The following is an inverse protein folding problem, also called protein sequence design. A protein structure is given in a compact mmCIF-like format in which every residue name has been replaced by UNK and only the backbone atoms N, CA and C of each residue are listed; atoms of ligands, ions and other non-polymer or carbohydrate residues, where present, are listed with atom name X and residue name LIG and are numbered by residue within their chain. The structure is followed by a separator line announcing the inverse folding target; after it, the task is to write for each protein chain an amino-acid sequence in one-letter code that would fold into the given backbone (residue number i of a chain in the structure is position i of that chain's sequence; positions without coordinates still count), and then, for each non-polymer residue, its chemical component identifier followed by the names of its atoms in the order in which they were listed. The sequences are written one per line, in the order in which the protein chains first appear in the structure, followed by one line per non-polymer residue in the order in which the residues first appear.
data_IF_295357874682
#
_entry.id   IF_295357874682
#
_cell.length_a   1.000
_cell.length_b   1.000
_cell.length_c   1.000
_cell.angle_alpha   90.00
_cell.angle_beta   90.00
_cell.angle_gamma   90.00
#
_symmetry.space_group_name_H-M   'P 1'
#
loop_
_entity.id
_entity.type
_entity.pdbx_description
1 polymer ?
#
# COMPACT_ATOMS: atom_id res chain seq x y z
N UNK A 1 -6.23 -8.62 16.43
CA UNK A 1 -6.17 -8.16 15.01
C UNK A 1 -6.86 -6.95 14.51
N UNK A 2 -6.41 -5.83 14.52
CA UNK A 2 -7.37 -4.67 14.15
C UNK A 2 -6.99 -4.78 12.94
N UNK A 3 -8.77 -4.87 12.06
CA UNK A 3 -8.84 -4.51 10.68
C UNK A 3 -8.69 -2.77 10.67
N UNK A 4 -7.44 -2.83 9.56
CA UNK A 4 -7.96 -1.17 9.22
C UNK A 4 -8.45 -1.19 8.05
N UNK A 5 -9.60 -1.24 8.79
CA UNK A 5 -11.02 -0.44 7.87
C UNK A 5 -10.34 0.70 6.88
N UNK A 6 -9.66 0.69 6.00
CA UNK A 6 -9.69 1.98 5.03
C UNK A 6 -10.94 2.22 5.60
N UNK A 7 -10.58 3.76 5.75
CA UNK A 7 -11.76 4.96 5.46
C UNK A 7 -12.27 4.58 4.17
N UNK A 8 -13.41 3.40 3.72
CA UNK A 8 -14.33 3.86 3.15
C UNK A 8 -15.35 4.67 3.37
N UNK A 9 -15.32 5.60 4.16
CA UNK A 9 -15.79 6.90 4.63
C UNK A 9 -15.28 8.06 3.35
N UNK A 10 -14.35 7.57 2.21
CA UNK A 10 -13.92 8.87 1.23
C UNK A 10 -15.38 8.59 0.23
N UNK A 11 -16.06 9.39 0.42
CA UNK A 11 -17.21 9.84 -0.62
C UNK A 11 -16.90 9.57 -1.89
N UNK A 12 -17.19 8.69 -2.67
CA UNK A 12 -16.71 8.23 -3.92
C UNK A 12 -17.97 8.56 -4.87
N UNK A 13 -17.72 8.46 -6.42
CA UNK A 13 -18.63 8.44 -7.12
C UNK A 13 -18.58 7.17 -7.58
N UNK A 14 -19.91 6.30 -7.74
CA UNK A 14 -19.74 5.11 -8.94
C UNK A 14 -20.27 5.60 -10.13
N UNK A 15 -19.63 4.77 -11.61
CA UNK A 15 -20.30 4.77 -12.46
C UNK A 15 -19.76 3.31 -12.84
N UNK A 16 -21.29 3.23 -14.05
CA UNK A 16 -20.72 2.16 -14.57
C UNK A 16 -19.71 1.75 -15.59
N UNK A 17 -19.53 1.10 -16.27
CA UNK A 17 -18.35 0.47 -17.22
C UNK A 17 -18.65 1.50 -18.58
N UNK A 18 -20.07 1.44 -18.78
CA UNK A 18 -20.51 2.09 -20.05
C UNK A 18 -20.77 3.70 -19.79
N UNK A 19 -20.66 3.89 -18.40
CA UNK A 19 -20.70 5.41 -18.09
C UNK A 19 -19.50 6.28 -17.85
N UNK A 20 -18.70 5.39 -17.83
CA UNK A 20 -17.30 5.62 -17.74
C UNK A 20 -16.87 5.81 -19.06
N UNK A 21 -16.64 4.58 -19.96
CA UNK A 21 -16.74 5.32 -21.86
C UNK A 21 -17.08 6.23 -22.33
N UNK A 22 -18.77 6.10 -21.99
CA UNK A 22 -19.67 7.46 -23.07
C UNK A 22 -19.03 8.82 -22.17
N UNK A 23 -18.45 9.04 -20.05
CA UNK A 23 -18.53 10.05 -20.26
C UNK A 23 -16.98 10.55 -19.79
N UNK A 24 -16.12 9.81 -19.94
CA UNK A 24 -14.82 9.87 -19.65
C UNK A 24 -14.29 11.55 -19.33
N UNK A 25 -14.24 12.37 -19.93
CA UNK A 25 -14.43 13.92 -19.51
C UNK A 25 -14.61 14.06 -18.26
N UNK A 26 -16.23 13.65 -18.47
CA UNK A 26 -16.83 14.22 -16.87
C UNK A 26 -16.11 13.54 -15.53
N UNK A 27 -15.48 11.98 -15.63
CA UNK A 27 -15.25 11.44 -14.78
C UNK A 27 -14.18 11.58 -14.30
N UNK A 28 -13.07 12.38 -15.13
CA UNK A 28 -11.95 12.87 -14.93
C UNK A 28 -11.66 13.94 -14.35
N UNK A 29 -12.97 15.00 -14.65
CA UNK A 29 -12.81 16.27 -14.10
C UNK A 29 -13.41 16.18 -12.78
N UNK A 30 -14.20 15.23 -12.17
CA UNK A 30 -14.30 14.78 -10.94
C UNK A 30 -13.03 14.27 -10.14
N UNK A 31 -12.82 13.01 -10.51
CA UNK A 31 -11.21 13.22 -9.91
C UNK A 31 -10.31 14.04 -9.69
N UNK A 32 -10.03 14.85 -10.56
CA UNK A 32 -9.69 16.56 -10.41
C UNK A 32 -9.87 17.25 -9.32
N UNK A 33 -11.02 16.87 -9.05
CA UNK A 33 -11.49 17.77 -7.91
C UNK A 33 -11.39 16.82 -6.58
N UNK A 34 -10.51 16.16 -6.59
CA UNK A 34 -10.08 15.66 -5.05
C UNK A 34 -11.26 14.47 -4.95
N UNK A 35 -12.17 14.21 -5.72
CA UNK A 35 -12.96 12.58 -5.70
C UNK A 35 -12.74 11.39 -5.92
N UNK A 36 -12.46 10.53 -5.44
CA UNK A 36 -12.40 9.16 -6.08
C UNK A 36 -13.58 8.86 -7.07
N UNK A 37 -13.33 8.11 -7.90
CA UNK A 37 -14.34 7.25 -8.76
C UNK A 37 -14.46 5.82 -9.13
N UNK A 38 -15.30 5.06 -8.73
CA UNK A 38 -15.20 3.75 -8.57
C UNK A 38 -16.29 3.25 -9.65
N UNK A 39 -15.76 2.19 -10.86
CA UNK A 39 -16.12 2.09 -12.10
C UNK A 39 -16.31 0.85 -11.70
N UNK A 40 -17.58 0.03 -11.89
CA UNK A 40 -18.84 -1.30 -12.15
C UNK A 40 -18.68 -1.62 -13.62
N UNK A 41 -18.41 -2.94 -13.16
CA UNK A 41 -19.12 -3.95 -14.31
C UNK A 41 -19.66 -4.83 -13.75
N UNK A 42 -21.36 -4.97 -14.53
CA UNK A 42 -22.36 -5.99 -14.23
C UNK A 42 -22.76 -6.03 -12.81
N UNK A 43 -22.74 -4.51 -11.84
CA UNK A 43 -22.93 -4.69 -10.87
C UNK A 43 -21.73 -4.81 -9.48
N UNK A 44 -20.68 -4.91 -10.18
CA UNK A 44 -19.41 -5.53 -9.74
C UNK A 44 -18.37 -4.22 -9.21
N UNK A 45 -17.93 -4.21 -8.44
CA UNK A 45 -17.01 -3.12 -8.28
C UNK A 45 -15.51 -3.52 -9.13
N UNK A 46 -14.61 -3.22 -10.09
CA UNK A 46 -13.81 -3.64 -11.06
C UNK A 46 -12.58 -2.92 -10.99
N UNK A 47 -12.59 -1.49 -10.87
CA UNK A 47 -12.10 -0.17 -10.57
C UNK A 47 -11.92 0.58 -9.75
N UNK A 48 -11.01 1.73 -9.70
CA UNK A 48 -11.12 2.23 -8.44
C UNK A 48 -10.20 3.80 -9.01
N UNK A 49 -10.51 4.87 -9.20
CA UNK A 49 -9.64 6.20 -10.25
C UNK A 49 -9.35 7.02 -9.04
N UNK A 50 -8.00 7.52 -8.27
CA UNK A 50 -7.66 8.14 -7.77
C UNK A 50 -7.14 9.90 -8.19
N UNK A 51 -7.30 10.85 -7.47
CA UNK A 51 -6.47 11.55 -7.50
C UNK A 51 -4.87 11.06 -7.23
N UNK A 52 -4.03 11.76 -8.22
CA UNK A 52 -3.07 11.16 -7.90
C UNK A 52 -1.91 11.44 -7.05
N UNK A 53 -2.14 12.52 -6.11
CA UNK A 53 -1.53 12.96 -4.86
C UNK A 53 -1.70 11.54 -3.75
N UNK A 54 -3.32 11.56 -3.92
CA UNK A 54 -3.80 9.83 -2.66
C UNK A 54 -3.34 9.02 -3.01
N UNK A 55 -3.30 8.52 -3.87
CA UNK A 55 -2.77 7.15 -5.25
C UNK A 55 -1.04 7.37 -4.94
N UNK A 56 -0.18 8.29 -4.58
CA UNK A 56 1.54 7.75 -3.97
C UNK A 56 1.54 7.92 -2.38
N UNK A 57 0.35 8.52 -1.70
CA UNK A 57 0.64 8.75 -0.55
C UNK A 57 -0.49 6.99 -0.29
N UNK A 58 -1.22 6.49 -0.73
CA UNK A 58 -1.18 5.27 -0.65
C UNK A 58 -0.70 4.19 -0.67
N UNK A 59 0.46 4.52 -1.80
CA UNK A 59 1.21 3.58 -2.29
C UNK A 59 2.20 3.71 -0.96
N UNK A 60 2.96 4.55 -0.97
CA UNK A 60 3.89 5.39 0.16
C UNK A 60 3.47 4.23 1.70
N UNK A 61 2.10 4.34 1.79
CA UNK A 61 1.51 4.12 3.21
C UNK A 61 1.52 2.03 3.14
N UNK A 62 1.56 2.06 1.79
CA UNK A 62 1.36 0.18 1.79
C UNK A 62 3.03 -0.53 2.08
N UNK A 63 3.88 0.32 1.69
CA UNK A 63 5.16 0.06 1.15
C UNK A 63 5.71 0.12 3.18
N UNK A 64 5.24 0.65 3.83
CA UNK A 64 5.39 1.04 5.01
C UNK A 64 4.48 -0.16 5.48
N UNK A 65 3.39 -0.46 5.55
CA UNK A 65 2.68 -1.82 5.79
C UNK A 65 3.55 -2.87 5.77
N UNK A 66 3.96 -3.22 4.63
CA UNK A 66 4.47 -4.37 4.43
C UNK A 66 5.95 -4.16 4.88
N UNK A 67 6.87 -3.41 4.84
CA UNK A 67 7.87 -3.94 6.20
C UNK A 67 7.19 -3.83 7.37
N UNK A 68 6.36 -3.28 8.49
CA UNK A 68 6.08 -3.37 9.39
C UNK A 68 5.55 -5.47 9.79
N UNK A 69 4.75 -5.77 8.55
CA UNK A 69 4.03 -6.66 8.19
C UNK A 69 5.54 -7.97 8.80
N UNK A 70 6.63 -7.47 7.78
CA UNK A 70 7.72 -8.57 7.54
C UNK A 70 8.24 -7.96 8.97
N UNK A 71 8.43 -7.03 9.93
CA UNK A 71 9.11 -7.35 10.87
C UNK A 71 8.16 -8.15 12.23
N UNK A 72 6.96 -8.06 12.22
CA UNK A 72 5.71 -8.63 12.76
C UNK A 72 6.02 -9.78 12.76
N UNK A 73 6.34 -10.56 11.34
CA UNK A 73 5.95 -12.13 11.07
C UNK A 73 7.68 -12.54 11.28
N UNK A 74 9.18 -11.74 11.73
CA UNK A 74 9.98 -12.20 11.92
C UNK A 74 10.23 -11.93 13.75
N UNK A 75 9.40 -11.52 14.17
CA UNK A 75 9.04 -11.25 15.50
C UNK A 75 8.56 -12.17 15.78
N UNK A 76 7.50 -13.18 15.49
CA UNK A 76 6.85 -13.98 15.54
C UNK A 76 7.69 -15.29 15.23
N UNK A 77 8.24 -16.00 13.94
CA UNK A 77 9.00 -16.78 13.44
C UNK A 77 10.29 -16.64 13.23
N UNK A 78 11.36 -15.92 14.30
CA UNK A 78 12.72 -15.65 14.38
C UNK A 78 13.55 -16.31 13.24
N UNK A 79 14.43 -16.04 12.19
CA UNK A 79 15.24 -17.39 11.69
C UNK A 79 16.17 -18.12 12.75
N UNK A 80 16.56 -19.48 11.89
CA UNK A 80 16.69 -20.27 13.18
C UNK A 80 18.04 -19.72 13.23
N UNK A 81 18.83 -18.95 11.67
CA UNK A 81 20.11 -18.41 12.37
C UNK A 81 20.31 -17.75 13.38
N UNK A 82 19.05 -17.02 14.20
CA UNK A 82 19.87 -16.15 15.17
C UNK A 82 20.22 -16.89 16.66
N UNK A 83 19.85 -18.36 16.85
CA UNK A 83 20.08 -19.11 17.47
C UNK A 83 21.56 -19.29 17.65
N UNK A 84 21.97 -19.27 16.81
CA UNK A 84 23.72 -19.84 16.53
C UNK A 84 24.47 -18.48 16.48
N UNK A 85 23.85 -17.18 16.40
CA UNK A 85 25.24 -16.22 15.77
C UNK A 85 25.57 -15.42 17.35
N UNK A 86 27.14 -15.74 17.45
CA UNK A 86 27.29 -15.10 18.83
C UNK A 86 27.40 -13.83 18.23
N UNK A 87 27.69 -12.34 19.53
CA UNK A 87 28.00 -11.38 19.84
C UNK A 87 29.16 -10.96 19.11
N UNK A 88 30.22 -12.29 19.22
CA UNK A 88 31.82 -11.93 18.52
C UNK A 88 31.62 -11.60 16.78
N UNK A 89 30.35 -12.52 16.29
CA UNK A 89 30.30 -12.89 14.85
C UNK A 89 29.63 -11.73 14.55
N UNK A 90 28.35 -10.94 15.38
CA UNK A 90 27.37 -9.84 15.61
C UNK A 90 28.72 -8.46 15.27
N UNK A 91 29.81 -8.46 15.90
CA UNK A 91 30.38 -7.09 15.69
C UNK A 91 31.15 -7.13 14.66
N UNK A 92 31.87 -8.17 14.31
CA UNK A 92 32.49 -8.50 13.04
C UNK A 92 31.85 -8.31 11.90
N UNK A 93 30.54 -8.35 12.06
CA UNK A 93 29.73 -7.85 10.74
C UNK A 93 29.13 -6.66 10.80
N UNK A 94 29.31 -6.19 11.74
CA UNK A 94 29.35 -4.47 12.01
C UNK A 94 30.19 -3.71 11.73
N UNK A 95 31.48 -4.39 11.82
CA UNK A 95 32.66 -3.62 11.30
C UNK A 95 33.08 -3.60 10.17
N UNK A 96 32.59 -5.23 9.34
CA UNK A 96 33.19 -5.22 7.81
C UNK A 96 32.03 -4.62 6.92
N UNK A 97 30.55 -4.02 7.46
CA UNK A 97 29.52 -2.53 7.10
C UNK A 97 30.17 -1.44 7.20
N UNK A 98 30.67 -1.04 8.37
CA UNK A 98 31.46 0.58 8.45
C UNK A 98 32.44 0.48 7.50
N UNK A 99 33.58 -0.63 7.38
CA UNK A 99 34.76 -0.32 6.74
C UNK A 99 34.31 -0.54 4.95
N UNK A 100 32.90 -0.65 4.45
CA UNK A 100 32.45 -0.77 2.82
C UNK A 100 32.02 0.79 2.52
N UNK A 101 32.01 1.43 3.61
CA UNK A 101 31.29 3.25 3.48
C UNK A 101 32.65 4.49 3.49
#
# INVERSE_FOLDING_TARGET
MMALTLPLSADFEEVTSKQFQSQFGRVIDIVKGKKPVVVTQYGRRTMMILPYEEAVELTKAKAVKNIVALFEERAKNPPKSIESITLDELNAMIDNERSKR
#
